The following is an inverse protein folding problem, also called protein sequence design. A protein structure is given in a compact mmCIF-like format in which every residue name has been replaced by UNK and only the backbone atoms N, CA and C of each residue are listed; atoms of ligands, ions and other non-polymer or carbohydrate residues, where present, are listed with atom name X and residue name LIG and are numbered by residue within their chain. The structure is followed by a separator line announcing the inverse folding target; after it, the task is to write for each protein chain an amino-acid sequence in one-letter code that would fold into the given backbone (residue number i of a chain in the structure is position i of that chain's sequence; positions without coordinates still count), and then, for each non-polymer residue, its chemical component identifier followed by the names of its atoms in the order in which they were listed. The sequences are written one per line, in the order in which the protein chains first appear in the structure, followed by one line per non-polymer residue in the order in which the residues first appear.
data_IF_967986206087
#
_entry.id   IF_967986206087
#
_cell.length_a   1.000
_cell.length_b   1.000
_cell.length_c   1.000
_cell.angle_alpha   90.00
_cell.angle_beta   90.00
_cell.angle_gamma   90.00
#
_symmetry.space_group_name_H-M   'P 1'
#
loop_
_entity.id
_entity.type
_entity.pdbx_description
1 polymer ?
#
# COMPACT_ATOMS: atom_id res chain seq x y z
N UNK A 1 11.75 -14.87 14.35
CA UNK A 1 10.76 -13.31 14.20
C UNK A 1 10.40 -13.57 13.20
N UNK A 2 10.67 -13.89 11.97
CA UNK A 2 9.46 -14.32 11.11
C UNK A 2 8.47 -14.43 10.94
N UNK A 3 8.05 -16.12 12.16
CA UNK A 3 7.44 -16.45 11.89
C UNK A 3 5.75 -16.21 12.96
N UNK A 4 5.98 -15.35 13.62
CA UNK A 4 4.79 -14.59 14.71
C UNK A 4 4.70 -13.14 14.18
N UNK A 5 3.80 -12.53 14.16
CA UNK A 5 3.60 -11.14 14.04
C UNK A 5 3.30 -10.31 15.50
N UNK A 6 3.15 -10.98 16.66
CA UNK A 6 2.72 -11.05 17.47
C UNK A 6 4.28 -10.45 18.48
N UNK A 7 4.95 -10.49 17.95
CA UNK A 7 6.69 -10.77 18.55
C UNK A 7 7.20 -10.18 17.84
N UNK A 8 6.62 -9.25 16.31
CA UNK A 8 7.37 -9.19 15.23
C UNK A 8 7.90 -7.29 15.84
N UNK A 9 9.12 -7.00 15.11
CA UNK A 9 9.52 -5.56 15.32
C UNK A 9 8.40 -4.70 14.44
N UNK A 10 7.74 -5.57 13.22
CA UNK A 10 6.31 -4.71 12.80
C UNK A 10 5.68 -4.34 14.27
N UNK A 11 4.96 -5.14 14.86
CA UNK A 11 3.79 -4.95 15.51
C UNK A 11 4.58 -3.75 16.50
N UNK A 12 5.71 -4.27 17.07
CA UNK A 12 6.29 -3.17 18.14
C UNK A 12 6.22 -2.12 18.08
N UNK A 13 7.31 -2.23 16.46
CA UNK A 13 7.41 -0.58 16.69
C UNK A 13 6.71 0.34 14.93
N UNK A 14 6.32 -0.06 14.78
CA UNK A 14 5.67 0.18 12.81
C UNK A 14 4.06 0.38 13.00
N UNK A 15 3.54 -0.47 14.39
CA UNK A 15 2.24 -0.14 14.17
C UNK A 15 1.56 1.08 15.03
N UNK A 16 0.87 1.90 14.77
CA UNK A 16 0.08 3.36 15.05
C UNK A 16 -1.07 3.53 15.30
N UNK A 17 -1.27 4.36 16.07
CA UNK A 17 -2.76 4.83 16.15
C UNK A 17 -3.28 6.19 14.53
N UNK A 18 -4.27 6.24 14.29
CA UNK A 18 -4.69 6.87 13.56
C UNK A 18 -4.15 8.74 13.98
N UNK A 19 -4.61 8.81 15.11
CA UNK A 19 -4.17 10.20 15.32
C UNK A 19 -2.69 10.17 15.96
N UNK A 20 -1.91 9.91 15.95
CA UNK A 20 -0.60 9.46 16.32
C UNK A 20 0.35 9.82 14.87
N UNK A 21 -0.12 8.62 13.63
CA UNK A 21 0.62 8.95 12.51
C UNK A 21 -0.10 10.54 11.63
N UNK A 22 -1.24 11.36 12.36
CA UNK A 22 -1.55 12.41 11.55
C UNK A 22 -0.90 13.14 12.62
N UNK A 23 -0.50 13.15 13.74
CA UNK A 23 0.62 14.32 14.50
C UNK A 23 2.01 14.28 14.24
N UNK A 24 2.31 12.88 14.04
CA UNK A 24 3.84 12.79 13.07
C UNK A 24 4.23 13.48 12.13
N UNK A 25 3.00 14.03 11.16
CA UNK A 25 3.06 13.87 9.93
C UNK A 25 2.92 15.54 9.92
N UNK A 26 1.63 16.00 10.90
CA UNK A 26 2.07 17.71 11.21
C UNK A 26 3.04 18.23 11.51
N UNK A 27 3.83 17.56 12.57
CA UNK A 27 5.14 18.44 13.46
C UNK A 27 5.87 17.66 11.83
N UNK A 28 6.18 16.78 11.14
CA UNK A 28 7.19 16.97 10.06
C UNK A 28 6.87 18.08 9.24
N UNK A 29 5.85 18.49 8.53
CA UNK A 29 5.80 19.23 7.85
C UNK A 29 5.76 21.01 8.41
N UNK A 30 5.24 20.86 9.70
CA UNK A 30 5.62 22.24 10.55
C UNK A 30 7.17 22.13 10.90
N UNK A 31 7.93 21.45 10.88
CA UNK A 31 9.51 21.77 10.81
C UNK A 31 10.17 22.09 10.13
N UNK A 32 9.63 21.66 8.29
CA UNK A 32 10.16 21.92 6.80
C UNK A 32 9.03 23.32 6.46
N UNK A 33 8.24 24.23 6.74
CA UNK A 33 7.07 25.06 6.91
C UNK A 33 7.62 25.52 5.54
N UNK A 34 8.36 26.33 5.60
CA UNK A 34 8.99 26.88 4.42
C UNK A 34 9.39 26.16 2.67
N UNK A 35 9.73 24.83 3.05
CA UNK A 35 10.02 23.98 2.08
C UNK A 35 8.31 23.55 1.20
N UNK A 36 7.44 22.80 2.05
CA UNK A 36 6.30 22.72 2.07
C UNK A 36 5.41 23.95 1.24
N UNK A 37 5.18 25.26 1.69
CA UNK A 37 4.40 26.55 1.11
C UNK A 37 5.22 26.19 0.18
N UNK A 38 6.42 26.22 -0.28
CA UNK A 38 7.48 26.68 -1.88
C UNK A 38 6.64 25.67 -2.64
N UNK A 39 6.65 24.39 -2.14
CA UNK A 39 6.29 23.25 -2.88
C UNK A 39 5.30 22.50 -2.48
N UNK A 40 3.82 22.88 -2.65
CA UNK A 40 2.61 22.22 -2.91
C UNK A 40 2.95 20.85 -3.35
N UNK A 41 2.44 19.94 -2.59
CA UNK A 41 1.99 18.68 -3.51
C UNK A 41 0.56 18.46 -3.10
N UNK A 42 0.17 17.36 -3.73
CA UNK A 42 -1.24 16.59 -3.79
C UNK A 42 -1.44 15.78 -2.44
N UNK A 43 -2.78 15.41 -2.71
CA UNK A 43 -3.06 14.82 -1.36
C UNK A 43 -2.17 13.59 -1.59
N UNK A 44 -1.51 13.10 0.08
CA UNK A 44 -0.64 12.06 0.30
C UNK A 44 -1.33 10.37 -0.39
N UNK A 45 -2.35 10.08 -0.85
CA UNK A 45 -3.00 8.94 -1.19
C UNK A 45 -2.82 8.86 -2.36
N UNK A 46 -2.60 10.57 -3.21
CA UNK A 46 -2.66 10.26 -4.62
C UNK A 46 -0.99 10.19 -5.06
N UNK A 47 -0.10 10.86 -4.18
CA UNK A 47 0.95 10.51 -4.02
C UNK A 47 1.62 8.82 -3.99
N UNK A 48 0.65 8.13 -3.33
CA UNK A 48 0.92 6.74 -2.84
C UNK A 48 0.58 5.92 -4.22
N UNK A 49 -0.60 6.31 -4.80
CA UNK A 49 -1.01 5.98 -6.43
C UNK A 49 0.18 6.08 -7.27
N UNK A 50 0.99 6.96 -7.25
CA UNK A 50 1.76 7.65 -8.44
C UNK A 50 3.07 6.52 -7.87
N UNK A 51 3.67 6.95 -6.25
CA UNK A 51 4.49 5.91 -6.01
C UNK A 51 4.42 4.23 -6.55
N UNK A 52 3.39 3.35 -6.38
CA UNK A 52 3.01 2.48 -6.71
C UNK A 52 3.15 2.10 -7.66
N UNK A 53 2.54 3.06 -9.02
CA UNK A 53 2.57 2.95 -10.45
C UNK A 53 4.43 2.96 -10.74
N UNK A 54 5.03 3.82 -10.16
CA UNK A 54 6.44 3.89 -10.75
C UNK A 54 6.93 2.85 -10.27
N UNK A 55 7.00 1.92 -8.56
CA UNK A 55 7.50 0.91 -8.48
C UNK A 55 7.24 -0.63 -9.22
N UNK A 56 6.38 -0.41 -9.61
CA UNK A 56 5.98 -2.20 -10.20
C UNK A 56 6.32 -1.35 -11.76
N UNK A 57 6.40 -0.40 -12.38
CA UNK A 57 7.19 -0.03 -13.85
C UNK A 57 8.47 -0.33 -13.43
N UNK A 58 8.80 -0.07 -12.38
CA UNK A 58 10.77 -0.65 -12.15
C UNK A 58 10.64 -1.83 -12.08
N UNK A 59 9.94 -2.53 -11.14
CA UNK A 59 9.69 -4.10 -11.02
C UNK A 59 9.41 -4.88 -12.05
N UNK A 60 8.52 -4.02 -13.32
CA UNK A 60 8.53 -5.11 -14.42
C UNK A 60 9.80 -5.15 -15.39
N UNK A 61 10.41 -3.90 -15.61
CA UNK A 61 11.32 -3.89 -15.87
C UNK A 61 12.81 -4.69 -15.73
N UNK A 62 12.51 -4.95 -14.15
CA UNK A 62 13.60 -5.75 -13.62
C UNK A 62 13.31 -7.05 -13.47
N UNK A 63 12.44 -7.44 -14.57
CA UNK A 63 12.66 -9.00 -15.21
C UNK A 63 11.03 -9.47 -14.17
N UNK A 64 10.07 -8.63 -13.99
CA UNK A 64 8.79 -8.93 -13.44
C UNK A 64 9.21 -9.76 -11.54
N UNK A 65 9.36 -8.49 -10.85
CA UNK A 65 9.46 -8.93 -9.80
C UNK A 65 8.21 -9.63 -9.07
N UNK A 66 8.58 -10.62 -8.23
CA UNK A 66 7.36 -10.41 -7.11
C UNK A 66 6.73 -10.23 -6.38
N UNK A 67 5.45 -9.43 -6.00
CA UNK A 67 4.37 -9.22 -5.77
C UNK A 67 5.14 -8.55 -4.39
N UNK A 68 5.64 -9.46 -3.63
CA UNK A 68 5.52 -9.37 -2.39
C UNK A 68 6.97 -8.44 -1.84
N UNK A 69 8.33 -8.55 -2.87
CA UNK A 69 8.87 -7.77 -2.63
C UNK A 69 8.65 -6.35 -3.20
N UNK A 70 7.65 -6.14 -4.01
CA UNK A 70 7.46 -4.49 -4.49
C UNK A 70 6.41 -4.10 -3.45
N UNK A 71 5.55 -5.33 -2.24
CA UNK A 71 4.66 -4.66 -1.06
C UNK A 71 5.78 -4.21 -0.11
N UNK A 72 6.76 -4.95 0.25
CA UNK A 72 7.85 -4.10 0.95
C UNK A 72 8.68 -2.86 0.97
N UNK A 73 8.70 -3.10 -0.13
CA UNK A 73 9.37 -1.99 -0.62
C UNK A 73 8.38 -0.69 -0.64
N UNK A 74 7.02 -0.98 -1.15
CA UNK A 74 6.54 0.08 -0.70
C UNK A 74 6.04 0.65 0.96
N UNK A 75 5.87 -0.54 1.48
CA UNK A 75 6.12 -0.20 2.72
C UNK A 75 7.57 0.68 3.41
N UNK A 76 8.89 0.35 3.13
CA UNK A 76 9.74 0.96 3.35
C UNK A 76 9.35 2.06 3.07
N UNK A 77 9.23 2.87 1.73
CA UNK A 77 8.90 4.23 1.06
C UNK A 77 7.90 5.00 2.52
N UNK A 78 7.03 4.02 3.11
CA UNK A 78 6.31 4.95 3.57
C UNK A 78 6.35 4.84 5.16
N UNK A 79 7.52 4.06 5.55
CA UNK A 79 8.23 4.05 6.78
C UNK A 79 9.40 5.18 6.99
N UNK A 80 9.92 5.13 5.55
CA UNK A 80 10.77 6.81 5.47
C UNK A 80 10.17 7.98 5.55
N UNK A 81 9.52 8.01 4.77
CA UNK A 81 8.48 9.57 4.73
C UNK A 81 7.64 9.73 6.05
N UNK A 82 7.56 8.73 7.25
CA UNK A 82 7.08 9.51 8.53
C UNK A 82 8.09 9.99 8.76
N UNK A 83 9.71 9.69 8.70
CA UNK A 83 10.41 10.91 9.58
C UNK A 83 10.98 11.97 8.37
N UNK A 84 11.06 11.09 7.40
CA UNK A 84 11.86 12.18 6.59
C UNK A 84 10.82 12.99 5.65
N UNK A 85 10.94 14.42 5.22
CA UNK A 85 10.53 15.27 4.59
C UNK A 85 10.91 14.85 2.81
N UNK A 86 9.21 14.60 2.19
CA UNK A 86 9.69 14.19 1.00
C UNK A 86 10.13 15.17 -0.26
N UNK A 87 10.05 16.45 0.00
CA UNK A 87 10.72 17.56 -0.74
C UNK A 87 12.18 17.24 -0.27
N UNK A 88 13.08 16.83 0.78
CA UNK A 88 14.48 16.71 0.78
C UNK A 88 15.34 16.04 0.07
N UNK A 89 14.61 15.02 -0.20
CA UNK A 89 15.20 13.70 -0.87
C UNK A 89 14.91 13.11 -2.17
N UNK A 90 15.52 12.72 -3.54
CA UNK A 90 14.72 12.51 -4.47
C UNK A 90 13.87 10.97 -4.46
N UNK A 91 12.73 11.50 -4.72
CA UNK A 91 11.90 10.34 -4.55
C UNK A 91 11.88 9.09 -5.22
N UNK A 92 12.77 9.05 -6.65
CA UNK A 92 12.77 8.11 -7.71
C UNK A 92 14.00 7.00 -7.03
N UNK A 93 14.68 8.10 -6.26
CA UNK A 93 16.32 7.61 -6.10
C UNK A 93 15.82 6.66 -4.38
N UNK A 94 15.01 7.47 -3.70
CA UNK A 94 14.24 6.48 -2.76
C UNK A 94 13.54 5.50 -3.13
N UNK A 95 12.92 5.36 -4.07
CA UNK A 95 11.51 4.12 -4.94
C UNK A 95 12.76 2.99 -5.03
N UNK A 96 13.77 3.35 -6.17
CA UNK A 96 14.86 2.60 -6.49
C UNK A 96 15.47 1.79 -5.05
N UNK A 97 16.03 2.75 -4.46
CA UNK A 97 16.89 2.07 -3.18
C UNK A 97 15.86 0.56 -2.42
N UNK A 98 14.64 1.67 -2.24
CA UNK A 98 13.32 0.87 -1.48
C UNK A 98 13.84 -0.48 -1.93
N UNK A 99 13.28 -0.29 -3.21
CA UNK A 99 12.95 -1.91 -4.43
C UNK A 99 13.88 -3.01 -4.13
N UNK A 100 15.63 -2.45 -4.09
CA UNK A 100 16.92 -3.21 -4.21
C UNK A 100 16.99 -3.39 -2.92
N UNK A 101 16.52 -3.16 -1.27
CA UNK A 101 15.97 -3.28 0.02
C UNK A 101 15.41 -4.78 -0.52
N UNK A 102 14.25 -4.42 -0.61
CA UNK A 102 13.20 -5.31 -0.92
C UNK A 102 13.55 -6.65 -1.34
N UNK A 103 13.95 -6.93 -2.14
CA UNK A 103 14.79 -7.49 -3.36
C UNK A 103 15.80 -8.05 -2.14
N UNK A 104 16.83 -7.92 -1.73
CA UNK A 104 17.43 -8.64 -0.70
C UNK A 104 16.86 -9.47 0.38
N UNK A 105 15.68 -8.29 1.20
CA UNK A 105 15.02 -9.01 2.16
C UNK A 105 13.87 -10.33 1.41
N UNK A 106 13.55 -10.19 0.44
CA UNK A 106 12.60 -11.02 -0.12
C UNK A 106 13.25 -12.15 -0.58
N UNK A 107 14.18 -12.56 -0.56
CA UNK A 107 15.39 -13.35 -1.32
C UNK A 107 14.82 -13.93 -2.51
N UNK A 108 15.15 -12.60 -3.18
CA UNK A 108 15.10 -12.36 -4.74
C UNK A 108 15.89 -11.14 -5.31
N UNK A 109 17.48 -10.92 -4.95
CA UNK A 109 18.19 -10.21 -4.58
C UNK A 109 18.46 -9.76 -6.81
N UNK A 110 18.73 -8.67 -6.52
CA UNK A 110 18.97 -8.29 -7.84
C UNK A 110 19.91 -7.25 -8.00
N UNK A 111 21.12 -7.24 -8.82
CA UNK A 111 22.23 -6.66 -8.97
C UNK A 111 22.29 -5.29 -9.04
N UNK A 112 23.03 -4.67 -8.31
CA UNK A 112 22.91 -3.08 -8.12
C UNK A 112 22.88 -2.36 -9.63
N UNK A 113 24.07 -2.80 -10.45
CA UNK A 113 23.96 -1.70 -11.67
C UNK A 113 22.83 -2.09 -11.88
N UNK A 114 22.10 -3.28 -11.96
CA UNK A 114 20.56 -3.76 -13.12
C UNK A 114 19.78 -2.59 -12.46
N UNK A 115 19.75 -2.23 -11.16
CA UNK A 115 19.01 -1.43 -11.01
C UNK A 115 19.16 -0.16 -11.01
N UNK A 116 19.92 0.57 -11.21
CA UNK A 116 20.50 1.81 -11.42
C UNK A 116 20.13 2.03 -12.65
N UNK A 117 20.84 0.91 -13.65
CA UNK A 117 20.61 1.71 -15.31
C UNK A 117 18.65 0.89 -15.48
N UNK A 118 17.96 0.52 -15.04
CA UNK A 118 16.53 0.42 -15.17
C UNK A 118 15.77 1.44 -14.73
N UNK A 119 16.46 1.93 -13.47
CA UNK A 119 15.89 3.31 -13.14
C UNK A 119 16.40 4.49 -13.90
N UNK A 120 17.31 4.99 -14.27
CA UNK A 120 17.61 5.74 -15.34
C UNK A 120 16.97 5.38 -17.03
N UNK A 121 16.59 4.32 -17.58
CA UNK A 121 15.94 4.59 -18.65
C UNK A 121 14.62 4.78 -18.09
N UNK A 122 13.70 4.59 -17.10
CA UNK A 122 12.78 4.81 -16.72
C UNK A 122 12.17 6.23 -16.31
N UNK A 123 13.51 7.12 -15.44
CA UNK A 123 13.69 8.12 -15.03
C UNK A 123 15.00 9.22 -15.40
N UNK A 124 15.41 9.05 -17.12
CA UNK A 124 16.09 10.01 -17.47
C UNK A 124 16.68 10.97 -16.78
N UNK A 125 15.80 12.58 -16.64
CA UNK A 125 16.47 13.03 -16.01
C UNK A 125 15.68 13.29 -14.89
N UNK A 126 15.63 12.28 -13.91
CA UNK A 126 15.56 12.44 -12.32
C UNK A 126 16.30 11.55 -11.60
N UNK A 127 17.03 10.12 -12.41
CA UNK A 127 17.79 9.67 -11.45
C UNK A 127 19.61 9.44 -12.54
N UNK A 128 20.34 10.41 -11.70
CA UNK A 128 21.53 9.71 -12.61
C UNK A 128 22.31 8.49 -12.27
N UNK A 129 22.86 8.20 -13.29
CA UNK A 129 23.21 6.18 -13.54
C UNK A 129 24.48 6.18 -12.32
N UNK A 130 24.61 6.55 -10.93
CA UNK A 130 25.43 6.58 -10.01
C UNK A 130 25.11 5.67 -9.34
N UNK A 131 26.28 4.25 -9.20
CA UNK A 131 25.70 3.45 -7.95
C UNK A 131 26.05 4.14 -6.50
N UNK A 132 26.78 4.59 -6.20
CA UNK A 132 27.69 5.27 -5.49
C UNK A 132 26.02 5.72 -4.41
N UNK A 133 25.32 6.83 -5.01
CA UNK A 133 24.38 6.90 -4.53
C UNK A 133 23.37 6.49 -3.97
N UNK A 134 22.97 5.27 -5.06
CA UNK A 134 21.47 4.24 -4.63
C UNK A 134 22.67 3.58 -3.44
N UNK A 135 23.67 3.53 -3.04
CA UNK A 135 24.25 2.62 -2.01
C UNK A 135 24.55 3.49 -0.92
N UNK A 136 24.51 4.65 -0.73
CA UNK A 136 24.43 6.13 0.29
C UNK A 136 22.55 5.95 0.73
N UNK A 137 22.00 5.82 -0.43
CA UNK A 137 20.44 6.07 0.02
C UNK A 137 20.11 4.86 0.01
N UNK A 138 20.56 3.38 0.34
CA UNK A 138 20.27 2.64 0.55
C UNK A 138 20.49 2.37 2.50
N UNK A 139 21.84 2.84 2.74
CA UNK A 139 22.16 2.95 3.78
C UNK A 139 21.56 4.06 4.85
N UNK A 140 20.98 4.91 4.05
CA UNK A 140 20.02 5.91 4.76
C UNK A 140 18.76 5.49 5.12
N UNK A 141 18.25 4.81 3.99
CA UNK A 141 16.89 3.84 4.61
C UNK A 141 17.23 3.09 5.39
N UNK A 142 17.69 2.24 5.38
CA UNK A 142 18.34 1.07 6.64
C UNK A 142 18.50 1.34 8.02
N UNK A 143 19.22 2.83 7.95
CA UNK A 143 19.43 3.88 9.55
C UNK A 143 18.25 4.41 9.35
N UNK A 144 17.23 4.82 9.09
CA UNK A 144 16.03 5.35 9.33
C UNK A 144 15.08 4.54 9.80
N UNK A 145 15.18 3.32 9.30
CA UNK A 145 14.16 2.18 9.22
C UNK A 145 14.18 1.68 10.27
N UNK A 146 15.45 1.80 11.23
CA UNK A 146 16.38 1.42 12.26
C UNK A 146 16.24 -0.18 12.15
N UNK A 147 17.05 -0.39 10.89
CA UNK A 147 17.34 -1.67 10.56
C UNK A 147 16.21 -2.69 10.32
N UNK A 148 14.98 -2.42 10.88
CA UNK A 148 13.60 -3.41 10.74
C UNK A 148 12.89 -3.21 9.84
N UNK A 149 13.80 -4.31 9.26
CA UNK A 149 13.21 -4.63 7.83
C UNK A 149 12.38 -6.02 7.20
N UNK A 150 11.82 -6.67 8.06
CA UNK A 150 10.99 -8.04 8.09
C UNK A 150 9.46 -7.56 8.10
N UNK A 151 9.18 -7.38 6.94
CA UNK A 151 7.41 -6.90 6.90
C UNK A 151 6.86 -8.41 6.70
N UNK A 152 5.47 -8.62 7.27
CA UNK A 152 4.78 -9.64 6.97
C UNK A 152 3.84 -8.70 6.27
N UNK A 153 3.37 -9.36 5.73
CA UNK A 153 2.14 -9.69 4.11
C UNK A 153 1.18 -9.97 4.51
N UNK A 154 -0.29 -9.90 4.24
CA UNK A 154 -1.32 -10.23 4.21
C UNK A 154 -1.91 -11.37 2.90
N UNK A 155 -1.09 -11.25 2.00
CA UNK A 155 -0.86 -12.45 1.30
C UNK A 155 -1.09 -13.89 1.69
N UNK A 156 -0.72 -14.30 2.46
CA UNK A 156 -0.42 -15.71 3.25
C UNK A 156 -1.73 -15.63 4.26
N UNK A 157 -2.34 -15.08 4.92
CA UNK A 157 -3.19 -15.05 6.21
C UNK A 157 -4.59 -15.36 5.01
N UNK A 158 -4.24 -14.43 3.41
CA UNK A 158 -5.55 -14.72 2.86
C UNK A 158 -5.23 -16.11 2.04
N UNK A 159 -4.43 -16.75 1.92
CA UNK A 159 -4.05 -18.19 1.19
C UNK A 159 -4.68 -19.31 2.57
N UNK A 160 -4.52 -19.05 3.89
CA UNK A 160 -5.33 -19.46 4.89
C UNK A 160 -6.40 -19.61 5.29
N UNK A 161 -7.18 -18.45 4.65
CA UNK A 161 -8.71 -18.35 4.74
C UNK A 161 -9.53 -18.45 3.57
N UNK A 162 -8.88 -18.84 2.51
CA UNK A 162 -9.61 -19.16 1.49
C UNK A 162 -10.31 -20.66 1.83
N UNK A 163 -9.60 -21.51 2.19
CA UNK A 163 -10.98 -22.99 2.33
C UNK A 163 -11.68 -22.32 3.33
N UNK A 164 -11.53 -22.04 4.83
CA UNK A 164 -12.57 -21.46 5.69
C UNK A 164 -13.45 -20.68 5.26
N UNK A 165 -13.40 -19.75 4.39
CA UNK A 165 -14.50 -19.36 3.76
C UNK A 165 -14.96 -19.68 2.39
N UNK A 166 -14.57 -20.45 2.11
CA UNK A 166 -14.62 -21.38 0.49
C UNK A 166 -14.95 -20.21 -0.75
N UNK A 167 -14.03 -19.66 -0.62
CA UNK A 167 -13.75 -18.51 -1.52
C UNK A 167 -13.55 -19.26 -3.26
N UNK A 168 -14.29 -18.74 -3.80
CA UNK A 168 -13.75 -19.00 -5.39
C UNK A 168 -13.02 -18.26 -6.23
N UNK A 169 -12.48 -18.70 -7.40
CA UNK A 169 -10.97 -18.48 -7.54
C UNK A 169 -11.08 -17.07 -8.03
N UNK A 170 -12.21 -16.53 -8.43
CA UNK A 170 -12.26 -15.09 -9.06
C UNK A 170 -12.72 -14.14 -7.47
N UNK A 171 -13.24 -14.41 -6.34
CA UNK A 171 -13.00 -13.72 -5.22
C UNK A 171 -12.15 -13.98 -4.18
N UNK A 172 -11.36 -14.43 -4.84
CA UNK A 172 -9.81 -14.87 -4.17
C UNK A 172 -9.08 -13.78 -5.01
N UNK A 173 -8.87 -13.58 -6.35
CA UNK A 173 -7.88 -12.77 -7.33
C UNK A 173 -8.41 -11.84 -7.23
N UNK A 174 -10.22 -10.99 -6.55
CA UNK A 174 -10.27 -9.74 -6.11
C UNK A 174 -9.64 -9.82 -4.82
N UNK A 175 -9.61 -10.45 -3.93
CA UNK A 175 -8.73 -10.46 -2.60
C UNK A 175 -7.74 -10.17 -2.59
N UNK A 176 -7.12 -10.33 -3.61
CA UNK A 176 -5.26 -9.92 -3.76
C UNK A 176 -5.56 -9.04 -4.19
N UNK A 177 -6.09 -8.60 -4.93
CA UNK A 177 -6.11 -7.06 -5.94
C UNK A 177 -6.59 -6.09 -4.79
N UNK A 178 -7.55 -6.00 -3.95
CA UNK A 178 -7.81 -5.29 -2.88
C UNK A 178 -6.49 -5.90 -1.52
N UNK A 179 -6.12 -6.47 -1.43
CA UNK A 179 -4.73 -6.60 -0.99
C UNK A 179 -3.38 -6.00 -1.71
N UNK A 180 -3.67 -5.58 -2.86
CA UNK A 180 -2.40 -4.73 -3.68
C UNK A 180 -2.57 -3.27 -3.24
N UNK A 181 -4.06 -2.69 -3.42
CA UNK A 181 -4.89 -1.72 -3.26
C UNK A 181 -4.77 -1.42 -1.89
N UNK A 182 -5.03 -1.99 -0.96
CA UNK A 182 -4.55 -1.56 0.84
C UNK A 182 -3.06 -0.86 0.99
N UNK A 183 -2.22 -1.00 0.24
CA UNK A 183 -1.12 -0.50 -0.08
C UNK A 183 -1.08 0.34 0.44
N UNK A 184 -1.70 1.27 -1.06
CA UNK A 184 -1.99 2.88 -0.90
C UNK A 184 -2.21 3.37 0.02
N UNK A 185 -3.14 2.64 1.19
CA UNK A 185 -3.89 3.77 2.19
C UNK A 185 -2.71 3.70 3.09
N UNK A 186 -2.76 3.73 4.59
CA UNK A 186 -2.06 4.02 5.70
C UNK A 186 -2.67 2.45 6.81
N UNK A 187 -3.31 1.99 6.52
CA UNK A 187 -3.73 0.18 6.87
C UNK A 187 -2.44 -0.46 7.02
N UNK A 188 -1.62 -0.50 6.42
CA UNK A 188 -0.07 -1.30 6.71
C UNK A 188 0.57 -0.92 8.24
N UNK A 189 0.75 -0.07 8.60
CA UNK A 189 0.90 1.11 9.64
C UNK A 189 0.10 0.81 10.54
N UNK A 190 -1.08 0.62 10.34
CA UNK A 190 -2.39 0.79 11.52
C UNK A 190 -2.80 -0.50 12.24
N UNK A 191 -2.77 -1.40 10.94
CA UNK A 191 -3.60 -2.70 11.25
C UNK A 191 -2.27 -4.02 11.07
N UNK A 192 -3.15 -5.02 11.70
CA UNK A 192 -2.12 -6.51 11.55
C UNK A 192 -2.51 -7.04 10.18
N UNK A 193 -1.46 -7.36 9.18
CA UNK A 193 -2.13 -8.51 8.02
C UNK A 193 -3.16 -9.29 7.91
N UNK A 194 -3.39 -10.24 8.83
CA UNK A 194 -4.27 -10.86 9.37
C UNK A 194 -6.06 -10.49 9.26
N UNK A 195 -6.07 -9.26 10.16
CA UNK A 195 -7.28 -8.35 9.30
C UNK A 195 -7.42 -7.66 8.47
N UNK A 196 -6.28 -7.20 7.53
CA UNK A 196 -6.53 -6.70 5.88
C UNK A 196 -6.76 -8.15 5.20
N UNK A 197 -6.61 -9.46 5.39
CA UNK A 197 -6.99 -10.63 4.68
C UNK A 197 -8.09 -10.49 4.97
N UNK A 198 -8.59 -10.62 5.98
CA UNK A 198 -10.38 -10.68 6.12
C UNK A 198 -11.37 -9.57 5.88
N UNK A 199 -10.85 -8.17 5.72
CA UNK A 199 -11.25 -7.24 5.08
C UNK A 199 -11.67 -7.31 3.90
N UNK A 200 -10.33 -8.25 3.02
CA UNK A 200 -10.29 -8.27 1.69
C UNK A 200 -11.16 -9.31 0.87
N UNK A 201 -10.99 -10.26 2.10
CA UNK A 201 -12.15 -11.72 1.50
C UNK A 201 -13.38 -11.30 1.73
N UNK A 202 -13.81 -10.36 2.81
CA UNK A 202 -15.39 -9.99 2.68
C UNK A 202 -15.55 -9.15 2.01
N UNK A 203 -15.09 -8.22 1.49
CA UNK A 203 -15.35 -7.30 0.55
C UNK A 203 -15.02 -7.83 -0.95
N UNK A 204 -14.17 -8.86 -0.98
CA UNK A 204 -14.60 -10.12 -2.81
C UNK A 204 -16.12 -10.37 -2.76
N UNK A 205 -16.32 -11.05 -1.35
CA UNK A 205 -17.79 -11.92 -1.64
C UNK A 205 -18.71 -10.77 -1.51
N UNK A 206 -18.90 -9.66 -0.78
CA UNK A 206 -19.80 -8.77 -1.12
C UNK A 206 -19.83 -8.00 -2.68
N UNK A 207 -18.66 -7.70 -3.04
CA UNK A 207 -18.43 -7.10 -4.38
C UNK A 207 -18.96 -8.01 -5.64
N UNK A 208 -19.24 -9.49 -5.19
CA UNK A 208 -19.39 -10.13 -6.41
C UNK A 208 -19.75 -9.63 -7.59
N UNK A 209 -18.58 -9.98 -8.61
CA UNK A 209 -18.99 -9.73 -9.90
C UNK A 209 -20.33 -10.20 -10.49
N UNK A 210 -21.27 -9.18 -10.06
CA UNK A 210 -22.78 -9.57 -10.69
C UNK A 210 -22.76 -8.83 -12.06
N UNK A 211 -22.02 -10.09 -12.76
CA UNK A 211 -22.64 -9.96 -14.50
C UNK A 211 -22.82 -8.83 -15.28
N UNK A 212 -22.25 -7.71 -15.20
CA UNK A 212 -21.96 -6.56 -16.56
C UNK A 212 -20.73 -5.76 -16.06
N UNK A 213 -20.35 -5.68 -17.33
CA UNK A 213 -19.11 -4.99 -17.77
C UNK A 213 -17.75 -5.00 -16.69
N UNK A 214 -16.38 -5.54 -17.83
CA UNK A 214 -15.47 -4.86 -17.87
C UNK A 214 -14.37 -4.87 -16.10
N UNK A 215 -13.23 -5.30 -16.98
CA UNK A 215 -11.77 -5.76 -15.88
C UNK A 215 -11.65 -4.42 -15.43
N UNK A 216 -11.63 -4.55 -13.86
CA UNK A 216 -9.98 -4.12 -13.73
C UNK A 216 -10.01 -2.83 -12.29
N UNK A 217 -11.61 -2.32 -12.43
CA UNK A 217 -11.35 -1.05 -11.10
C UNK A 217 -12.78 -1.03 -10.51
N UNK A 218 -12.38 -1.34 -9.29
CA UNK A 218 -13.66 -1.08 -8.20
C UNK A 218 -14.22 0.30 -7.97
N UNK A 219 -15.03 0.48 -8.32
CA UNK A 219 -16.03 1.64 -8.05
C UNK A 219 -16.23 2.00 -6.28
N UNK A 220 -15.79 2.98 -6.25
CA UNK A 220 -16.71 3.50 -5.19
C UNK A 220 -17.92 3.25 -4.32
N UNK A 221 -19.11 3.79 -5.36
CA UNK A 221 -20.17 3.32 -5.60
C UNK A 221 -20.31 2.16 -5.84
N UNK A 222 -20.07 1.30 -5.92
CA UNK A 222 -20.26 0.02 -6.26
C UNK A 222 -19.79 -0.69 -4.90
N UNK A 223 -18.91 -0.47 -3.97
CA UNK A 223 -18.84 -1.13 -2.94
C UNK A 223 -19.80 -0.31 -2.07
N UNK A 224 -20.00 1.13 -1.57
CA UNK A 224 -21.09 1.43 -1.00
C UNK A 224 -22.72 0.90 -1.06
N UNK A 225 -23.01 0.55 -2.10
CA UNK A 225 -24.18 0.09 -2.69
C UNK A 225 -24.12 -1.48 -1.99
N UNK A 226 -22.98 -2.44 -2.65
CA UNK A 226 -22.83 -3.52 -1.95
C UNK A 226 -22.75 -3.65 -0.36
N UNK A 227 -22.03 -2.77 -0.04
CA UNK A 227 -22.14 -2.99 1.98
C UNK A 227 -23.28 -2.35 2.53
N UNK A 228 -24.52 -1.20 1.63
CA UNK A 228 -25.76 -1.30 1.82
C UNK A 228 -26.86 -2.64 1.34
N UNK A 229 -26.34 -3.46 0.79
CA UNK A 229 -26.91 -4.52 0.71
C UNK A 229 -27.07 -4.88 2.08
N UNK A 230 -25.72 -5.12 2.73
CA UNK A 230 -25.41 -6.36 3.48
C UNK A 230 -26.27 -6.22 4.76
N UNK A 231 -26.51 -4.72 5.00
CA UNK A 231 -26.80 -4.48 5.86
C UNK A 231 -28.16 -3.91 6.26
N UNK A 232 -28.82 -3.77 5.08
CA UNK A 232 -30.54 -3.72 4.82
C UNK A 232 -30.87 -5.07 4.40
N UNK A 233 -29.89 -6.07 4.48
CA UNK A 233 -30.81 -7.16 3.94
C UNK A 233 -31.55 -8.20 5.13
N UNK A 234 -31.78 -6.91 6.35
CA UNK A 234 -32.62 -7.76 7.17
C UNK A 234 -33.96 -7.10 7.13
N UNK A 235 -34.50 -6.34 5.58
CA UNK A 235 -35.69 -5.58 5.22
C UNK A 235 -36.35 -5.97 4.52
N UNK A 236 -36.04 -6.85 3.58
CA UNK A 236 -36.50 -7.30 2.24
C UNK A 236 -36.91 -8.20 2.13
N UNK A 237 -37.88 -8.94 1.69
CA UNK A 237 -38.53 -10.61 1.76
C UNK A 237 -38.76 -10.95 0.41
N UNK A 238 -37.35 -11.25 0.10
CA UNK A 238 -37.24 -12.42 -1.33
C UNK A 238 -35.59 -12.12 -1.39
N UNK A 239 -34.48 -11.64 -0.97
CA UNK A 239 -33.31 -11.71 -1.66
C UNK A 239 -32.93 -12.15 0.03
N UNK A 240 -32.61 -13.29 0.21
CA UNK A 240 -32.06 -13.05 1.80
C UNK A 240 -30.37 -12.98 1.58
N UNK A 241 -29.37 -12.59 2.31
CA UNK A 241 -28.30 -12.67 2.11
C UNK A 241 -27.51 -13.89 1.90
N UNK A 242 -26.68 -13.32 0.58
CA UNK A 242 -25.73 -14.43 0.59
C UNK A 242 -25.41 -15.81 1.51
N UNK A 243 -25.77 -16.80 1.23
CA UNK A 243 -25.29 -17.93 1.97
C UNK A 243 -23.77 -17.78 2.67
N UNK A 244 -23.03 -17.56 1.61
CA UNK A 244 -21.41 -17.20 1.76
C UNK A 244 -21.31 -16.39 2.56
N UNK A 245 -22.10 -15.31 2.74
CA UNK A 245 -21.91 -13.69 2.81
C UNK A 245 -22.34 -13.98 4.75
N UNK A 246 -23.04 -14.82 4.64
CA UNK A 246 -23.99 -15.24 6.44
C UNK A 246 -23.26 -16.00 6.98
N UNK A 247 -22.22 -16.89 6.57
CA UNK A 247 -21.44 -17.98 7.21
C UNK A 247 -20.27 -17.35 7.14
N UNK A 248 -19.59 -16.55 6.79
CA UNK A 248 -18.45 -15.06 7.15
C UNK A 248 -19.30 -14.43 8.14
N UNK A 249 -20.22 -14.01 7.89
CA UNK A 249 -20.73 -13.25 9.48
C UNK A 249 -20.75 -13.75 10.81
N UNK A 250 -21.06 -14.98 10.08
CA UNK A 250 -21.17 -16.24 11.48
C UNK A 250 -19.82 -16.15 12.08
N UNK A 251 -18.80 -16.99 11.04
CA UNK A 251 -17.78 -17.06 11.51
C UNK A 251 -16.80 -15.46 12.43
N UNK A 252 -16.93 -14.61 11.58
CA UNK A 252 -16.56 -13.19 12.43
C UNK A 252 -17.43 -13.01 13.94
N UNK A 253 -18.76 -13.38 13.66
CA UNK A 253 -19.07 -13.01 15.22
C UNK A 253 -18.29 -14.05 16.27
N UNK A 254 -18.57 -15.41 15.83
CA UNK A 254 -17.70 -16.81 16.66
C UNK A 254 -16.15 -16.20 16.75
N UNK A 255 -15.84 -15.21 16.08
CA UNK A 255 -14.41 -15.68 16.02
C UNK A 255 -13.89 -14.53 17.17
N UNK A 256 -12.55 -14.01 17.97
CA UNK A 256 -12.26 -12.94 18.39
C UNK A 256 -11.73 -11.69 18.10
N UNK A 257 -12.10 -11.75 16.60
CA UNK A 257 -11.41 -10.64 16.01
C UNK A 257 -12.50 -9.64 15.99
N UNK A 258 -12.13 -8.11 16.23
CA UNK A 258 -12.34 -7.30 16.54
C UNK A 258 -13.37 -6.41 14.99
N UNK A 259 -14.07 -6.47 15.26
CA UNK A 259 -14.91 -5.90 14.20
C UNK A 259 -14.95 -4.49 13.97
N UNK A 260 -14.44 -3.86 14.68
CA UNK A 260 -14.33 -2.08 14.85
C UNK A 260 -13.06 -1.69 13.67
N UNK A 261 -12.23 -3.02 13.91
CA UNK A 261 -11.23 -2.66 13.07
C UNK A 261 -11.15 -2.96 11.33
N UNK A 262 -12.16 -4.21 11.39
CA UNK A 262 -12.57 -4.65 9.81
C UNK A 262 -13.62 -3.47 9.49
N UNK A 263 -14.33 -2.67 10.12
CA UNK A 263 -15.46 -1.42 9.61
C UNK A 263 -13.97 -0.52 8.76
N UNK A 264 -13.24 0.01 10.34
CA UNK A 264 -12.21 0.62 9.78
C UNK A 264 -11.58 0.91 8.51
N UNK A 265 -11.10 -0.29 7.82
CA UNK A 265 -10.42 -0.92 6.96
C UNK A 265 -11.41 -1.23 6.15
N UNK A 266 -12.48 -1.25 5.85
CA UNK A 266 -13.42 -1.05 4.92
C UNK A 266 -13.62 0.31 4.51
N UNK A 267 -13.80 1.23 5.25
CA UNK A 267 -14.00 2.53 5.13
C UNK A 267 -12.73 3.22 4.62
N UNK A 268 -11.96 2.98 5.27
CA UNK A 268 -10.66 3.25 4.59
C UNK A 268 -10.06 3.07 3.41
N UNK A 269 -10.80 1.46 2.66
CA UNK A 269 -10.64 1.40 1.32
C UNK A 269 -11.69 1.84 0.45
N UNK A 270 -13.13 2.48 0.96
CA UNK A 270 -14.21 3.08 0.16
C UNK A 270 -13.45 4.29 -0.17
N UNK A 271 -13.12 5.08 0.79
CA UNK A 271 -12.54 6.40 0.90
C UNK A 271 -11.14 6.82 -0.31
N UNK A 272 -10.60 5.16 -0.14
CA UNK A 272 -8.89 5.23 -1.03
C UNK A 272 -9.36 5.25 -2.97
N UNK A 273 -10.46 4.60 -2.96
CA UNK A 273 -11.12 4.30 -4.28
C UNK A 273 -11.85 5.49 -4.78
N UNK A 274 -12.84 6.58 -3.91
CA UNK A 274 -12.99 8.03 -4.09
C UNK A 274 -12.14 9.19 -4.50
N UNK A 275 -10.72 8.85 -3.84
CA UNK A 275 -9.87 9.44 -4.11
C UNK A 275 -9.39 9.38 -5.45
N UNK A 276 -9.02 7.80 -5.47
CA UNK A 276 -8.62 7.23 -6.85
C UNK A 276 -9.46 7.91 -8.27
N UNK A 277 -10.45 8.27 -8.07
CA UNK A 277 -11.30 8.80 -9.50
C UNK A 277 -10.61 9.94 -10.00
N UNK A 278 -9.97 10.71 -8.73
CA UNK A 278 -9.31 12.23 -8.69
C UNK A 278 -8.05 12.07 -9.71
N UNK A 279 -7.40 11.17 -9.48
CA UNK A 279 -5.76 10.82 -9.73
C UNK A 279 -6.01 11.14 -11.22
N UNK A 280 -4.51 11.82 -10.83
CA UNK A 280 -3.62 12.44 -12.13
C UNK A 280 -2.12 12.24 -12.23
N UNK A 281 -1.53 11.54 -12.83
CA UNK A 281 -0.44 11.05 -12.97
C UNK A 281 0.70 12.54 -13.37
N UNK A 282 0.08 13.08 -14.43
CA UNK A 282 0.64 14.22 -14.95
C UNK A 282 1.13 15.69 -14.05
N UNK A 283 -0.32 15.53 -13.06
CA UNK A 283 -0.01 15.98 -11.90
C UNK A 283 1.30 15.83 -11.23
N UNK A 284 0.89 14.68 -10.45
CA UNK A 284 2.07 14.53 -9.67
C UNK A 284 3.40 14.74 -9.85
N UNK A 285 3.72 13.78 -11.37
CA UNK A 285 4.87 13.91 -12.20
C UNK A 285 5.48 15.20 -12.13
N UNK A 286 4.74 16.18 -12.70
CA UNK A 286 5.27 17.51 -12.80
C UNK A 286 5.66 18.30 -11.57
N UNK A 287 4.49 17.82 -10.33
CA UNK A 287 5.32 18.84 -9.20
C UNK A 287 6.29 17.81 -8.25
N UNK A 288 6.45 17.10 -8.46
CA UNK A 288 7.63 16.35 -8.04
C UNK A 288 8.82 16.63 -8.85
N UNK A 289 8.76 17.08 -10.01
CA UNK A 289 9.93 17.00 -10.72
C UNK A 289 10.45 18.88 -10.40
N UNK A 290 9.33 19.64 -9.90
CA UNK A 290 9.69 20.89 -10.01
C UNK A 290 10.20 21.40 -8.46
N UNK A 291 10.77 20.66 -7.38
CA UNK A 291 10.91 20.47 -6.30
C UNK A 291 12.39 19.89 -6.72
N UNK A 292 12.42 18.42 -7.32
CA UNK A 292 13.62 17.80 -7.70
C UNK A 292 14.66 19.03 -8.37
N UNK A 293 14.55 19.06 -9.71
CA UNK A 293 15.10 20.38 -10.37
C UNK A 293 15.34 21.40 -9.32
N UNK A 294 14.49 22.51 -9.01
CA UNK A 294 15.08 23.56 -7.71
C UNK A 294 15.62 23.51 -6.98
N UNK A 295 15.91 22.22 -6.15
CA UNK A 295 16.94 21.85 -4.93
C UNK A 295 18.09 20.76 -5.78
N UNK A 296 18.40 20.84 -7.17
CA UNK A 296 19.37 20.14 -7.70
C UNK A 296 19.45 18.55 -7.01
N UNK A 297 18.24 18.10 -7.03
CA UNK A 297 18.68 16.66 -6.00
C UNK A 297 18.55 15.37 -7.25
N UNK A 298 19.13 15.76 -8.47
CA UNK A 298 19.41 14.81 -9.49
C UNK A 298 20.84 14.61 -9.13
N UNK A 299 21.52 15.25 -8.47
CA UNK A 299 22.86 15.49 -8.53
C UNK A 299 22.83 14.74 -7.25
#
# INVERSE_FOLDING_TARGET
MAASYWESSQRQFWTFSKPKLIAMRSKLEESERSVVQQFPLPERRLLNIYFMQQIQRLGKKLGNLRQQAMATAQVYVRRYYLTVELRRTNPYLVLSAALYIACKMEECPQHIRIIVVEAHNLWPDAVMADISKLGECEFAIIAELSSQLIVHHPYRSLGELQPTFGLETEETTLAWSIINDHYLTDLPLMYPPFIIAITAAFLAVVLRPSQSGTQGQIQAAGLAKALDSVTNAQSSPGSGPNPRVQKMVNWLAESSVDMEQIVDCTQELISLYEVWEQYNEKTCKDQISRFVKSRSLEK
#
